data_IF_870515609073
#
_entry.id   IF_870515609073
#
_cell.length_a   1.000
_cell.length_b   1.000
_cell.length_c   1.000
_cell.angle_alpha   90.00
_cell.angle_beta   90.00
_cell.angle_gamma   90.00
#
_symmetry.space_group_name_H-M   'P 1'
#
loop_
_entity.id
_entity.type
_entity.pdbx_description
1 polymer ?
#
# COMPACT_ATOMS: atom_id res chain seq x y z
N UNK A 1 -31.77 -23.85 -19.35
CA UNK A 1 -30.68 -24.76 -18.96
C UNK A 1 -30.22 -25.18 -20.42
N UNK A 2 -30.47 -24.95 -21.31
CA UNK A 2 -30.20 -25.56 -22.74
C UNK A 2 -29.82 -25.27 -23.87
N UNK A 3 -28.45 -24.21 -23.32
CA UNK A 3 -27.34 -23.95 -23.72
C UNK A 3 -26.01 -25.23 -23.86
N UNK A 4 -25.62 -25.67 -24.74
CA UNK A 4 -24.81 -27.11 -24.80
C UNK A 4 -23.63 -26.72 -24.20
N UNK A 5 -22.80 -27.19 -23.41
CA UNK A 5 -21.86 -27.26 -22.72
C UNK A 5 -20.72 -26.79 -23.30
N UNK A 6 -20.44 -25.38 -23.65
CA UNK A 6 -19.10 -24.84 -23.97
C UNK A 6 -17.87 -25.25 -23.55
N UNK A 7 -16.84 -25.34 -24.71
CA UNK A 7 -15.55 -25.99 -24.42
C UNK A 7 -15.08 -24.49 -22.95
N UNK A 8 -14.02 -24.64 -22.14
CA UNK A 8 -13.58 -23.47 -21.39
C UNK A 8 -12.90 -22.58 -22.36
N UNK A 9 -12.22 -22.85 -23.38
CA UNK A 9 -11.26 -22.06 -23.93
C UNK A 9 -11.99 -20.98 -25.37
N UNK A 10 -13.60 -21.22 -25.30
CA UNK A 10 -13.99 -20.29 -26.12
C UNK A 10 -14.43 -19.36 -24.84
N UNK A 11 -13.94 -19.40 -24.20
CA UNK A 11 -14.00 -17.59 -22.73
C UNK A 11 -13.00 -16.68 -23.04
N UNK A 12 -11.80 -17.29 -24.00
CA UNK A 12 -10.98 -16.69 -23.77
C UNK A 12 -10.23 -16.47 -24.49
N UNK A 13 -10.35 -14.98 -25.52
CA UNK A 13 -9.19 -14.53 -26.50
C UNK A 13 -7.87 -15.56 -26.91
N UNK A 14 -7.25 -15.25 -25.83
CA UNK A 14 -5.84 -15.92 -25.79
C UNK A 14 -5.28 -16.29 -24.42
N UNK A 15 -4.90 -17.47 -23.97
CA UNK A 15 -4.79 -18.55 -23.76
C UNK A 15 -3.01 -18.66 -22.91
N UNK A 16 -2.35 -18.44 -21.97
CA UNK A 16 -1.16 -18.57 -21.59
C UNK A 16 -0.83 -19.51 -20.24
N UNK A 17 -0.18 -20.52 -20.34
CA UNK A 17 -0.15 -21.72 -19.23
C UNK A 17 1.64 -21.44 -19.13
N UNK A 18 2.48 -21.65 -17.97
CA UNK A 18 3.43 -21.36 -17.05
C UNK A 18 4.20 -20.85 -17.54
N UNK A 19 3.25 -19.25 -17.09
CA UNK A 19 4.09 -17.93 -17.11
C UNK A 19 5.42 -17.59 -15.89
N UNK A 20 5.09 -18.33 -15.21
CA UNK A 20 5.75 -18.37 -13.86
C UNK A 20 6.23 -16.97 -13.37
N UNK A 21 4.70 -16.51 -12.61
CA UNK A 21 4.49 -15.51 -12.18
C UNK A 21 5.52 -15.23 -10.69
N UNK A 22 6.81 -14.62 -10.33
CA UNK A 22 5.94 -13.08 -10.53
C UNK A 22 7.47 -12.74 -11.85
N UNK A 23 8.09 -13.64 -12.33
CA UNK A 23 9.19 -13.31 -13.40
C UNK A 23 8.20 -13.14 -14.45
N UNK A 24 7.12 -13.59 -15.09
CA UNK A 24 5.87 -13.11 -15.96
C UNK A 24 6.48 -11.71 -16.00
N UNK A 25 6.23 -10.33 -15.41
CA UNK A 25 5.92 -9.64 -14.99
C UNK A 25 7.68 -8.46 -15.20
N UNK A 26 8.96 -9.16 -15.28
CA UNK A 26 9.56 -8.51 -15.74
C UNK A 26 10.49 -9.09 -17.06
N UNK A 27 11.10 -9.60 -16.61
CA UNK A 27 12.13 -10.25 -18.51
C UNK A 27 11.12 -12.03 -19.09
N UNK A 28 10.59 -12.35 -17.81
CA UNK A 28 9.45 -13.66 -18.16
C UNK A 28 10.84 -14.34 -18.94
N UNK A 29 10.16 -15.42 -19.69
CA UNK A 29 10.15 -16.56 -20.25
C UNK A 29 10.61 -16.41 -22.16
N UNK A 30 10.90 -17.39 -22.76
CA UNK A 30 10.81 -17.39 -24.08
C UNK A 30 9.04 -18.35 -24.81
N UNK A 31 8.13 -16.98 -25.08
CA UNK A 31 6.67 -17.72 -25.59
C UNK A 31 6.78 -18.88 -26.41
N UNK A 32 6.30 -20.03 -26.33
CA UNK A 32 6.06 -21.11 -27.22
C UNK A 32 4.78 -21.30 -27.22
N UNK A 33 4.18 -21.80 -28.05
CA UNK A 33 2.94 -22.65 -28.11
C UNK A 33 2.85 -24.32 -28.04
N UNK A 34 1.44 -24.53 -27.31
CA UNK A 34 1.49 -25.59 -26.61
C UNK A 34 0.57 -26.62 -27.66
N UNK A 35 1.36 -27.71 -27.75
CA UNK A 35 0.34 -28.98 -28.88
C UNK A 35 -0.80 -28.98 -27.90
N UNK A 36 -2.11 -29.12 -27.98
CA UNK A 36 -3.55 -29.07 -27.38
C UNK A 36 -3.51 -30.61 -27.18
N UNK A 37 -2.90 -31.72 -28.35
CA UNK A 37 -3.35 -32.86 -28.50
C UNK A 37 -2.49 -33.73 -27.69
N UNK A 38 -1.13 -33.10 -27.17
CA UNK A 38 -0.35 -34.15 -26.36
C UNK A 38 0.84 -33.42 -24.97
N UNK A 39 -0.04 -32.29 -24.92
CA UNK A 39 0.59 -31.34 -23.94
C UNK A 39 1.78 -30.84 -24.15
N UNK A 40 2.81 -31.44 -25.36
CA UNK A 40 3.97 -31.14 -25.61
C UNK A 40 4.16 -29.62 -26.00
N UNK A 41 4.78 -28.58 -25.65
CA UNK A 41 5.51 -27.61 -25.94
C UNK A 41 6.05 -27.64 -28.05
N UNK A 42 5.73 -26.81 -28.91
CA UNK A 42 5.79 -27.20 -29.74
C UNK A 42 7.38 -26.80 -29.97
N UNK A 43 8.42 -27.21 -30.68
CA UNK A 43 10.01 -27.00 -30.64
C UNK A 43 10.44 -25.08 -31.28
N UNK A 44 10.98 -24.28 -30.98
CA UNK A 44 11.13 -23.12 -31.37
C UNK A 44 10.71 -22.50 -30.56
N UNK A 45 10.62 -20.56 -31.00
CA UNK A 45 10.05 -19.70 -30.39
C UNK A 45 8.76 -18.83 -31.07
N UNK A 46 7.57 -18.96 -30.41
CA UNK A 46 6.64 -18.22 -31.03
C UNK A 46 6.84 -17.03 -31.63
N UNK A 47 6.94 -16.43 -32.87
CA UNK A 47 6.54 -15.38 -33.35
C UNK A 47 5.49 -14.14 -34.11
N UNK A 48 4.52 -15.33 -33.90
CA UNK A 48 3.24 -14.76 -34.68
C UNK A 48 2.54 -13.78 -34.16
N UNK A 49 1.67 -13.42 -34.62
CA UNK A 49 0.22 -12.78 -33.44
C UNK A 49 -0.61 -14.22 -32.93
N UNK A 50 -1.09 -13.75 -32.30
CA UNK A 50 -1.96 -14.66 -31.15
C UNK A 50 -3.34 -14.79 -31.91
N UNK A 51 -3.33 -16.58 -31.75
CA UNK A 51 -4.74 -17.42 -32.40
C UNK A 51 -5.54 -17.79 -31.59
N UNK A 52 -6.52 -17.41 -31.78
CA UNK A 52 -7.40 -17.85 -30.72
C UNK A 52 -7.83 -19.11 -30.73
N UNK A 53 -8.23 -19.94 -29.21
CA UNK A 53 -8.02 -21.34 -29.49
C UNK A 53 -6.82 -21.96 -29.06
N UNK A 54 -6.10 -21.90 -29.69
CA UNK A 54 -4.26 -21.85 -29.45
C UNK A 54 -4.25 -21.67 -28.20
N UNK A 55 -2.67 -21.88 -27.12
CA UNK A 55 -2.11 -22.51 -26.19
C UNK A 55 -1.15 -21.60 -26.51
N UNK A 56 -0.62 -20.87 -25.52
CA UNK A 56 0.65 -20.40 -25.65
C UNK A 56 0.96 -20.99 -23.72
N UNK A 57 2.94 -20.59 -23.83
CA UNK A 57 3.79 -21.29 -22.57
C UNK A 57 4.43 -20.57 -22.51
N UNK A 58 4.49 -19.81 -21.14
CA UNK A 58 5.76 -18.85 -20.72
C UNK A 58 5.69 -17.47 -21.25
N UNK A 59 6.32 -17.00 -22.21
CA UNK A 59 6.51 -15.47 -22.79
C UNK A 59 6.77 -14.23 -21.71
N UNK A 60 6.77 -13.20 -21.19
CA UNK A 60 6.81 -11.95 -20.70
C UNK A 60 5.67 -11.08 -20.79
N UNK A 61 5.80 -10.49 -19.74
CA UNK A 61 4.17 -9.71 -19.87
C UNK A 61 4.38 -8.52 -20.63
N UNK A 62 5.33 -8.30 -21.52
CA UNK A 62 5.61 -7.15 -22.59
C UNK A 62 5.34 -7.47 -23.53
N UNK A 63 5.81 -8.88 -24.19
CA UNK A 63 5.33 -9.44 -25.17
C UNK A 63 3.91 -9.87 -25.43
N UNK A 64 3.28 -10.13 -24.36
CA UNK A 64 1.51 -10.23 -24.26
C UNK A 64 1.01 -8.93 -24.54
N UNK A 65 1.63 -8.05 -23.78
CA UNK A 65 0.93 -6.44 -23.64
C UNK A 65 0.96 -5.92 -24.93
N UNK A 66 2.25 -6.25 -25.93
CA UNK A 66 1.86 -5.89 -27.11
C UNK A 66 1.38 -6.84 -28.10
N UNK A 67 1.07 -8.33 -27.90
CA UNK A 67 0.67 -8.67 -28.86
C UNK A 67 -1.16 -8.74 -28.39
N UNK A 68 -1.30 -8.48 -27.40
CA UNK A 68 -2.89 -7.83 -27.20
C UNK A 68 -3.59 -6.71 -27.63
N UNK A 69 -2.62 -5.52 -27.84
CA UNK A 69 -2.66 -4.00 -27.92
C UNK A 69 -3.22 -3.24 -27.04
N UNK A 70 -3.72 -3.69 -25.80
CA UNK A 70 -4.17 -3.30 -24.75
C UNK A 70 -2.68 -2.52 -23.50
N UNK A 71 -2.88 -1.29 -22.88
CA UNK A 71 -1.96 -0.71 -22.22
C UNK A 71 -2.25 -0.44 -20.50
N UNK A 72 -1.52 -0.56 -19.84
CA UNK A 72 -1.39 -0.42 -18.45
C UNK A 72 -3.06 -0.51 -17.86
N UNK A 73 -3.78 0.32 -17.82
CA UNK A 73 -5.00 1.35 -17.25
C UNK A 73 -6.02 0.61 -17.71
N UNK A 74 -5.85 -0.21 -19.05
CA UNK A 74 -6.73 -0.66 -19.88
C UNK A 74 -7.21 -2.04 -19.55
N UNK A 75 -6.15 -2.92 -18.83
CA UNK A 75 -6.07 -4.26 -18.22
C UNK A 75 -6.66 -3.77 -16.86
N UNK A 76 -7.46 -5.06 -16.19
CA UNK A 76 -8.10 -5.40 -15.30
C UNK A 76 -7.20 -7.05 -14.80
N UNK A 77 -6.46 -7.01 -13.77
CA UNK A 77 -5.80 -8.14 -13.75
C UNK A 77 -6.45 -8.63 -12.69
N UNK A 78 -6.34 -10.02 -12.43
CA UNK A 78 -7.57 -10.50 -11.66
C UNK A 78 -6.44 -11.77 -10.73
N UNK A 79 -6.50 -11.75 -9.98
CA UNK A 79 -5.68 -12.72 -9.00
C UNK A 79 -5.50 -13.43 -7.89
N UNK A 80 -5.39 -14.16 -6.84
CA UNK A 80 -5.39 -14.49 -5.22
C UNK A 80 -4.03 -13.89 -4.46
N UNK A 81 -2.85 -13.96 -5.43
CA UNK A 81 -1.65 -13.90 -4.92
C UNK A 81 -0.93 -12.87 -5.01
N UNK A 82 -0.99 -12.04 -3.56
CA UNK A 82 -0.67 -10.29 -3.61
C UNK A 82 0.57 -9.63 -4.22
N UNK A 83 1.94 -10.58 -3.87
CA UNK A 83 3.01 -10.62 -4.21
C UNK A 83 3.63 -11.03 -6.11
N UNK A 84 2.92 -11.56 -6.59
CA UNK A 84 3.29 -12.20 -7.93
C UNK A 84 2.28 -11.86 -8.72
N UNK A 85 0.73 -11.33 -8.18
CA UNK A 85 -0.07 -11.16 -8.86
C UNK A 85 -0.31 -9.56 -8.74
N UNK A 86 -0.85 -9.14 -7.93
CA UNK A 86 -1.16 -7.80 -7.55
C UNK A 86 0.44 -6.75 -7.44
N UNK A 87 1.06 -7.00 -6.26
CA UNK A 87 1.97 -5.93 -6.02
C UNK A 87 3.01 -5.58 -7.49
N UNK A 88 3.22 -6.91 -8.46
CA UNK A 88 4.70 -6.82 -9.41
C UNK A 88 3.51 -6.43 -10.90
N UNK A 89 2.70 -6.56 -10.58
CA UNK A 89 1.82 -6.24 -12.21
C UNK A 89 1.44 -4.40 -11.81
N UNK A 90 0.42 -4.39 -10.47
CA UNK A 90 0.78 -2.67 -10.28
C UNK A 90 2.19 -2.20 -10.26
N UNK A 91 2.94 -2.21 -10.10
CA UNK A 91 4.24 -1.66 -9.57
C UNK A 91 4.69 -1.55 -10.94
N UNK A 92 5.21 -2.79 -11.32
CA UNK A 92 6.02 -2.85 -12.95
C UNK A 92 5.32 -2.34 -14.04
N UNK A 93 3.83 -2.36 -14.37
CA UNK A 93 3.18 -2.11 -15.07
C UNK A 93 2.03 -1.47 -15.18
N UNK A 94 1.29 -1.08 -13.93
CA UNK A 94 1.05 0.08 -14.11
C UNK A 94 -0.61 -0.65 -14.51
N UNK A 95 -0.98 -1.88 -14.08
CA UNK A 95 -2.40 -2.88 -14.42
C UNK A 95 -3.22 -2.02 -13.21
N UNK A 96 -4.12 -2.59 -13.72
CA UNK A 96 -5.42 -2.18 -12.54
C UNK A 96 -5.78 -3.62 -12.22
N UNK A 97 -6.13 -3.75 -10.78
CA UNK A 97 -5.63 -4.88 -9.66
C UNK A 97 -6.78 -5.11 -8.78
N UNK A 98 -7.49 -6.39 -9.19
CA UNK A 98 -8.55 -7.06 -8.71
C UNK A 98 -7.76 -8.49 -7.52
N UNK A 99 -7.91 -8.47 -5.97
CA UNK A 99 -7.63 -9.17 -5.21
C UNK A 99 -8.56 -10.13 -5.12
N UNK A 100 -8.48 -11.39 -5.05
CA UNK A 100 -9.34 -12.56 -4.54
C UNK A 100 -8.42 -12.61 -3.32
N UNK A 101 -9.26 -12.65 -2.66
CA UNK A 101 -9.25 -13.28 -0.74
C UNK A 101 -10.31 -14.08 -0.19
N UNK A 102 -10.15 -15.33 -0.50
CA UNK A 102 -11.55 -16.53 -0.35
C UNK A 102 -11.67 -16.47 1.01
N UNK A 103 -10.61 -16.53 2.12
CA UNK A 103 -11.33 -16.17 3.69
C UNK A 103 -11.76 -14.75 4.41
N UNK A 104 -12.33 -13.92 3.08
CA UNK A 104 -12.57 -12.59 3.54
C UNK A 104 -14.45 -12.95 3.30
N UNK A 105 -14.75 -13.91 3.34
CA UNK A 105 -16.10 -14.94 3.66
C UNK A 105 -16.41 -15.38 4.76
N UNK A 106 -15.52 -15.97 5.98
CA UNK A 106 -15.93 -15.88 7.12
C UNK A 106 -15.22 -14.88 7.74
N UNK A 107 -14.21 -13.66 7.77
CA UNK A 107 -13.56 -12.68 7.97
C UNK A 107 -14.44 -11.91 8.67
N UNK A 108 -15.53 -11.54 7.24
CA UNK A 108 -16.49 -10.66 7.54
C UNK A 108 -18.26 -11.32 8.10
N UNK A 109 -17.76 -12.39 8.33
CA UNK A 109 -18.96 -13.44 9.29
C UNK A 109 -18.43 -12.58 10.73
N UNK A 110 -17.11 -12.61 10.78
CA UNK A 110 -16.81 -12.76 12.71
C UNK A 110 -17.02 -11.26 12.79
N UNK A 111 -16.15 -10.60 12.26
CA UNK A 111 -16.49 -9.14 12.46
C UNK A 111 -17.56 -8.69 12.56
N UNK A 112 -18.70 -9.26 11.63
CA UNK A 112 -19.82 -8.92 12.13
C UNK A 112 -20.43 -8.93 13.43
N UNK A 113 -20.28 -10.56 13.66
CA UNK A 113 -20.43 -11.47 14.83
C UNK A 113 -19.95 -10.92 16.00
N UNK A 114 -18.33 -10.30 16.32
CA UNK A 114 -17.87 -10.20 17.14
C UNK A 114 -17.57 -8.69 17.18
N UNK A 115 -18.23 -7.73 16.24
CA UNK A 115 -18.22 -6.07 16.54
C UNK A 115 -17.96 -5.12 17.58
N UNK A 116 -18.40 -6.26 18.83
CA UNK A 116 -18.69 -5.32 20.10
C UNK A 116 -17.34 -5.51 20.99
N UNK A 117 -16.73 -6.93 19.87
CA UNK A 117 -15.22 -6.61 21.19
C UNK A 117 -14.39 -5.79 20.09
N UNK A 118 -14.42 -5.58 18.90
CA UNK A 118 -13.64 -4.58 18.00
C UNK A 118 -14.29 -2.74 19.11
N UNK A 119 -14.97 -2.88 19.08
CA UNK A 119 -15.82 -1.42 19.87
C UNK A 119 -15.50 -1.19 21.32
N UNK A 120 -15.22 -2.19 21.76
CA UNK A 120 -14.95 -2.25 23.43
C UNK A 120 -13.26 -1.70 22.86
N UNK A 121 -12.40 -2.61 22.30
CA UNK A 121 -10.94 -2.09 21.72
C UNK A 121 -10.70 -0.73 21.66
N UNK A 122 -11.78 -0.28 20.69
CA UNK A 122 -11.29 1.02 20.44
C UNK A 122 -11.97 1.89 21.47
N UNK A 123 -12.75 1.48 22.45
CA UNK A 123 -13.07 2.55 23.79
C UNK A 123 -11.77 2.26 24.53
N UNK A 124 -11.06 1.32 24.69
CA UNK A 124 -10.70 0.71 25.65
C UNK A 124 -9.10 2.00 25.27
N UNK A 125 -8.62 1.91 23.87
CA UNK A 125 -7.55 2.98 22.89
C UNK A 125 -8.15 4.33 23.31
N UNK A 126 -9.13 4.65 23.26
CA UNK A 126 -9.86 6.39 23.48
C UNK A 126 -9.20 6.70 24.66
N UNK A 127 -9.61 5.79 25.96
CA UNK A 127 -9.51 6.11 27.19
C UNK A 127 -8.00 6.01 28.03
N UNK A 128 -7.05 5.39 26.91
CA UNK A 128 -5.77 5.33 26.65
C UNK A 128 -5.49 6.48 26.69
N UNK A 129 -5.82 7.33 25.37
CA UNK A 129 -5.57 8.73 24.92
C UNK A 129 -5.97 10.12 25.60
N UNK A 130 -6.85 9.68 26.13
CA UNK A 130 -7.43 10.72 27.26
C UNK A 130 -6.39 10.90 28.39
N UNK A 131 -5.94 9.70 28.85
CA UNK A 131 -5.12 9.95 30.22
C UNK A 131 -3.68 10.58 29.96
N UNK A 132 -3.40 10.86 28.42
CA UNK A 132 -2.12 11.00 28.28
C UNK A 132 -1.99 12.58 27.10
N UNK A 133 -3.66 12.83 27.05
CA UNK A 133 -4.06 13.83 26.38
C UNK A 133 -3.43 15.29 27.20
N UNK A 134 -3.55 15.32 28.28
CA UNK A 134 -3.20 17.02 28.81
C UNK A 134 -1.96 16.62 29.55
N UNK A 135 -1.07 15.65 29.40
CA UNK A 135 0.46 15.86 29.89
C UNK A 135 1.35 16.09 28.89
N UNK A 136 2.40 17.02 29.21
CA UNK A 136 3.38 17.95 28.68
C UNK A 136 4.71 17.41 28.45
N UNK A 137 5.85 17.96 28.12
CA UNK A 137 7.11 17.67 28.57
C UNK A 137 7.61 18.15 29.71
N UNK A 138 7.10 18.91 30.43
CA UNK A 138 7.28 19.43 32.09
C UNK A 138 6.50 18.04 33.07
N UNK A 139 5.65 17.38 32.99
CA UNK A 139 4.98 16.23 33.49
C UNK A 139 5.83 15.08 33.65
N UNK A 140 6.37 14.76 35.00
CA UNK A 140 7.26 13.91 35.62
C UNK A 140 6.20 12.81 36.29
N UNK A 141 5.22 12.93 36.59
CA UNK A 141 4.46 11.44 36.72
C UNK A 141 3.75 10.86 35.45
N UNK A 142 4.03 9.40 35.72
CA UNK A 142 3.31 8.73 34.53
C UNK A 142 1.64 8.31 34.78
N UNK A 143 0.70 8.14 34.27
CA UNK A 143 -0.38 7.73 34.89
C UNK A 143 -0.41 6.17 35.04
N UNK A 144 -0.97 5.45 36.30
CA UNK A 144 -1.15 4.04 35.87
C UNK A 144 -1.92 3.20 34.91
N UNK A 145 -1.11 2.99 34.21
CA UNK A 145 -2.42 2.52 32.71
C UNK A 145 -2.45 0.74 32.87
N UNK A 146 -1.66 0.48 33.86
CA UNK A 146 -1.89 -1.61 33.96
C UNK A 146 -3.02 -1.80 33.54
N UNK A 147 -4.01 -1.70 34.40
CA UNK A 147 -5.62 -2.09 34.37
C UNK A 147 -5.83 -2.14 33.10
N UNK A 148 -5.38 -1.05 32.57
CA UNK A 148 -6.15 -0.74 31.06
C UNK A 148 -5.70 -1.07 29.92
N UNK A 149 -4.04 -1.75 29.96
CA UNK A 149 -3.10 -2.38 29.13
C UNK A 149 -3.52 -3.84 29.64
N UNK A 150 -4.05 -4.71 31.01
CA UNK A 150 -4.70 -5.64 31.11
C UNK A 150 -5.87 -5.82 30.23
N UNK A 151 -6.43 -5.12 30.26
CA UNK A 151 -8.03 -5.13 29.21
C UNK A 151 -8.21 -5.11 28.00
N UNK A 152 -7.21 -4.19 27.76
CA UNK A 152 -6.72 -4.22 25.93
C UNK A 152 -6.08 -5.91 25.75
N UNK A 153 -5.05 -5.98 26.45
CA UNK A 153 -4.76 -7.46 25.83
C UNK A 153 -5.82 -8.43 26.05
N UNK A 154 -6.65 -8.38 26.66
CA UNK A 154 -7.68 -9.75 26.67
C UNK A 154 -8.79 -9.33 25.57
N UNK A 155 -9.10 -8.39 25.60
CA UNK A 155 -10.03 -8.19 24.51
C UNK A 155 -9.40 -8.78 23.08
N UNK A 156 -7.95 -8.07 22.79
CA UNK A 156 -7.39 -8.66 22.04
C UNK A 156 -6.99 -10.17 21.74
N UNK A 157 -6.76 -10.36 22.18
CA UNK A 157 -6.38 -12.32 23.09
C UNK A 157 -8.13 -12.78 22.50
N UNK A 158 -9.45 -12.45 22.77
CA UNK A 158 -10.58 -12.96 22.86
C UNK A 158 -10.95 -12.42 21.39
N UNK A 159 -10.62 -11.37 20.57
CA UNK A 159 -11.25 -10.84 19.06
C UNK A 159 -10.34 -11.27 18.52
N UNK A 160 -9.10 -12.17 18.39
CA UNK A 160 -7.88 -12.59 17.65
C UNK A 160 -8.66 -14.05 17.47
N UNK A 161 -8.97 -14.95 18.97
CA UNK A 161 -9.19 -16.68 19.25
C UNK A 161 -10.25 -16.43 18.47
N UNK A 162 -11.47 -15.47 17.91
CA UNK A 162 -12.74 -15.83 17.19
C UNK A 162 -12.67 -15.94 16.05
N UNK A 163 -11.40 -15.52 15.17
CA UNK A 163 -10.99 -16.25 13.88
C UNK A 163 -9.92 -17.17 13.72
N UNK A 164 -9.24 -17.39 14.98
CA UNK A 164 -8.49 -18.60 15.49
C UNK A 164 -7.32 -18.67 15.83
N UNK A 165 -6.68 -19.43 15.45
CA UNK A 165 -4.68 -19.73 16.63
C UNK A 165 -4.15 -18.70 16.32
N UNK A 166 -3.89 -17.46 15.03
CA UNK A 166 -3.23 -16.94 14.41
C UNK A 166 -3.83 -15.62 14.18
N UNK A 167 -4.96 -15.10 14.62
CA UNK A 167 -6.03 -14.14 14.59
C UNK A 167 -6.56 -14.14 13.12
N UNK A 168 -6.54 -12.98 13.18
CA UNK A 168 -7.61 -12.10 11.96
C UNK A 168 -6.41 -12.40 10.61
N UNK A 169 -6.80 -12.54 9.23
CA UNK A 169 -5.58 -12.26 8.21
C UNK A 169 -5.29 -10.79 8.11
N UNK A 170 -6.30 -9.84 8.62
CA UNK A 170 -6.15 -8.27 8.44
C UNK A 170 -5.44 -7.65 9.58
N UNK A 171 -5.01 -8.14 10.88
CA UNK A 171 -5.32 -7.69 11.78
C UNK A 171 -4.89 -8.39 13.57
N UNK A 172 -4.50 -8.18 14.38
CA UNK A 172 -4.63 -8.16 15.96
C UNK A 172 -5.05 -7.70 16.60
N UNK A 173 -5.82 -7.02 16.99
CA UNK A 173 -6.46 -6.34 18.04
C UNK A 173 -6.88 -5.31 17.04
N UNK A 174 -5.84 -3.84 17.42
CA UNK A 174 -6.30 -2.47 16.62
C UNK A 174 -5.36 -2.44 15.59
N UNK A 175 -4.32 -3.77 16.16
CA UNK A 175 -3.17 -3.12 14.74
C UNK A 175 -3.41 -4.31 13.37
N UNK A 176 -3.48 -3.64 12.29
CA UNK A 176 -3.72 -3.99 10.90
C UNK A 176 -2.02 -5.36 10.75
N UNK A 177 -2.10 -6.10 9.64
CA UNK A 177 -1.30 -6.56 9.44
C UNK A 177 -0.42 -6.31 8.72
N UNK A 178 0.69 -6.93 7.81
CA UNK A 178 1.60 -6.71 6.49
C UNK A 178 1.01 -6.97 5.47
N UNK A 179 -0.25 -8.12 5.50
CA UNK A 179 -1.24 -8.65 4.57
C UNK A 179 -2.12 -7.00 4.35
N UNK A 180 -2.71 -6.70 5.00
CA UNK A 180 -3.69 -5.47 4.85
C UNK A 180 -2.72 -4.69 4.66
N UNK A 181 -2.11 -4.04 4.80
CA UNK A 181 -1.25 -2.93 4.38
C UNK A 181 -0.69 -3.27 2.68
N UNK A 182 -0.70 -4.74 2.30
CA UNK A 182 -0.48 -4.80 1.06
C UNK A 182 -2.00 -4.16 -0.27
N UNK A 183 -2.83 -4.91 0.78
CA UNK A 183 -4.09 -5.21 0.01
C UNK A 183 -4.53 -3.57 -0.48
N UNK A 184 -4.65 -2.34 0.26
CA UNK A 184 -4.58 -1.74 0.82
C UNK A 184 -4.12 -0.72 0.12
N UNK A 185 -2.54 -0.73 -0.20
CA UNK A 185 -1.72 -0.20 -1.52
C UNK A 185 -1.78 -0.53 -2.63
N UNK A 186 -2.06 -1.84 -3.10
CA UNK A 186 -1.58 -2.80 -4.33
C UNK A 186 -2.69 -2.84 -4.86
N UNK A 187 -4.36 -3.25 -4.48
CA UNK A 187 -5.03 -3.89 -5.02
C UNK A 187 -5.83 -2.79 -5.19
N UNK A 188 -6.82 -2.31 -6.63
CA UNK A 188 -7.77 -1.08 -6.64
C UNK A 188 -8.91 -2.05 -6.38
N UNK A 189 -8.79 -2.80 -6.39
CA UNK A 189 -10.33 -3.69 -5.51
C UNK A 189 -9.88 -4.81 -5.31
N UNK A 190 -10.96 -5.47 -4.32
CA UNK A 190 -10.82 -6.76 -3.61
C UNK A 190 -11.87 -7.28 -3.08
N UNK A 191 -12.04 -8.74 -3.32
CA UNK A 191 -13.40 -9.52 -2.67
C UNK A 191 -12.90 -11.08 -2.44
N UNK A 192 -13.97 -11.65 -2.03
CA UNK A 192 -14.24 -12.75 -1.72
C UNK A 192 -13.80 -13.41 -3.06
N UNK A 193 -14.68 -13.07 -3.97
CA UNK A 193 -14.65 -13.97 -5.53
C UNK A 193 -14.74 -12.83 -6.39
N UNK A 194 -14.12 -13.17 -7.45
CA UNK A 194 -14.37 -12.45 -8.55
C UNK A 194 -15.84 -12.41 -9.81
N UNK A 195 -16.49 -13.55 -8.85
CA UNK A 195 -17.97 -13.38 -9.31
C UNK A 195 -19.14 -12.38 -8.87
N UNK A 196 -18.26 -11.58 -7.42
CA UNK A 196 -19.17 -10.63 -7.52
C UNK A 196 -19.47 -9.48 -8.35
N UNK A 197 -17.99 -9.01 -9.55
CA UNK A 197 -18.58 -8.05 -10.59
C UNK A 197 -19.45 -8.85 -11.29
N UNK A 198 -20.40 -9.45 -11.06
CA UNK A 198 -21.73 -9.68 -12.26
C UNK A 198 -23.10 -8.68 -11.79
N UNK A 199 -22.68 -8.51 -10.42
CA UNK A 199 -23.65 -7.48 -9.49
C UNK A 199 -23.40 -5.94 -10.00
N UNK A 200 -22.55 -5.79 -10.89
CA UNK A 200 -22.25 -4.51 -11.25
C UNK A 200 -22.33 -4.18 -12.79
N UNK A 201 -22.56 -3.17 -13.13
CA UNK A 201 -23.02 -2.62 -14.94
C UNK A 201 -21.56 -2.59 -15.25
N UNK A 202 -21.33 -2.80 -16.29
CA UNK A 202 -19.83 -2.81 -17.37
C UNK A 202 -19.11 -1.01 -16.98
N UNK A 203 -20.44 -0.25 -16.74
CA UNK A 203 -20.22 1.07 -16.72
C UNK A 203 -20.11 1.93 -15.47
N UNK A 204 -19.87 1.19 -14.00
CA UNK A 204 -19.63 1.33 -12.80
C UNK A 204 -18.11 2.00 -12.51
N UNK A 205 -18.71 2.95 -12.43
CA UNK A 205 -17.67 3.71 -11.44
C UNK A 205 -16.87 3.52 -9.66
N UNK A 206 -16.22 2.42 -9.43
CA UNK A 206 -15.69 2.23 -8.07
C UNK A 206 -15.07 3.53 -7.60
N UNK A 207 -15.85 3.62 -6.51
CA UNK A 207 -15.01 5.16 -5.62
C UNK A 207 -14.23 4.74 -4.24
N UNK A 208 -13.67 5.31 -4.09
CA UNK A 208 -12.86 5.20 -2.51
C UNK A 208 -13.13 7.02 -2.32
N UNK A 209 -13.08 7.43 -0.94
CA UNK A 209 -12.50 8.42 -0.71
C UNK A 209 -11.40 8.85 -0.65
N UNK A 210 -11.37 10.43 -0.63
CA UNK A 210 -9.69 10.73 -0.73
C UNK A 210 -9.02 10.57 0.74
N UNK A 211 -7.37 10.09 0.07
CA UNK A 211 -6.81 10.14 1.41
C UNK A 211 -6.24 11.33 1.51
N UNK A 212 -6.69 12.42 2.90
CA UNK A 212 -6.16 13.76 3.42
C UNK A 212 -4.69 12.67 4.08
N UNK A 213 -4.27 13.90 4.36
CA UNK A 213 -2.99 14.09 5.01
C UNK A 213 -3.20 14.48 6.54
N UNK A 214 -2.48 14.15 7.41
CA UNK A 214 -3.00 14.48 8.57
C UNK A 214 -3.14 16.44 9.05
N UNK A 215 -2.06 16.93 8.32
CA UNK A 215 -2.53 18.37 8.36
C UNK A 215 -3.82 19.33 7.64
N UNK A 216 -4.14 18.36 6.55
CA UNK A 216 -5.22 18.54 5.54
C UNK A 216 -6.67 18.56 6.25
N UNK A 217 -6.06 17.39 7.56
CA UNK A 217 -7.76 17.00 8.03
C UNK A 217 -8.10 18.24 9.19
N UNK A 218 -7.02 18.60 9.58
CA UNK A 218 -6.77 19.69 10.63
C UNK A 218 -7.62 20.98 10.36
N UNK A 219 -7.53 21.78 9.44
CA UNK A 219 -8.06 23.17 8.51
C UNK A 219 -8.84 23.18 7.83
N UNK A 220 -10.03 23.49 8.27
CA UNK A 220 -11.25 23.91 7.20
C UNK A 220 -10.83 24.64 6.17
N UNK A 221 -11.46 24.51 5.17
CA UNK A 221 -11.08 25.44 3.32
C UNK A 221 -11.93 27.03 3.87
N UNK A 222 -12.59 27.17 5.10
CA UNK A 222 -12.73 28.48 4.72
C UNK A 222 -12.19 29.36 5.64
N UNK A 223 -10.76 28.75 6.16
CA UNK A 223 -9.85 29.55 7.18
C UNK A 223 -8.79 29.61 6.27
N UNK A 224 -8.87 31.21 5.68
CA UNK A 224 -7.72 31.99 5.32
C UNK A 224 -6.57 32.75 6.15
N UNK A 225 -5.32 31.51 5.64
CA UNK A 225 -4.29 31.53 6.37
C UNK A 225 -3.73 32.69 6.44
N UNK A 226 -4.17 34.10 7.53
CA UNK A 226 -3.31 35.50 7.50
C UNK A 226 -2.13 35.49 8.19
N UNK A 227 -0.58 34.72 6.91
CA UNK A 227 -0.02 34.22 7.74
C UNK A 227 1.39 36.26 7.76
N UNK A 228 1.40 36.43 8.96
CA UNK A 228 1.84 37.80 9.37
C UNK A 228 3.79 37.51 9.36
N UNK A 229 3.78 36.45 8.91
CA UNK A 229 5.14 36.20 8.60
C UNK A 229 5.89 36.27 6.83
N UNK A 230 6.58 36.79 6.29
CA UNK A 230 7.09 36.68 5.10
C UNK A 230 7.87 35.62 4.43
N UNK A 231 7.00 34.81 3.41
CA UNK A 231 7.74 33.67 2.81
C UNK A 231 9.22 33.75 2.51
N UNK A 232 9.84 33.02 2.18
CA UNK A 232 10.88 33.37 0.89
C UNK A 232 10.74 32.62 0.00
N UNK A 233 10.20 33.87 -0.77
CA UNK A 233 9.37 33.03 -2.40
C UNK A 233 9.79 33.22 -3.02
N UNK A 234 10.17 31.73 -4.05
CA UNK A 234 10.94 31.36 -5.06
C UNK A 234 10.48 31.43 -6.35
N UNK A 235 9.93 32.93 -6.22
CA UNK A 235 8.83 33.29 -7.21
C UNK A 235 9.14 32.81 -8.98
N UNK A 236 8.15 32.32 -9.16
CA UNK A 236 8.06 31.76 -10.97
C UNK A 236 6.73 33.03 -11.54
N UNK A 237 7.28 33.99 -12.34
CA UNK A 237 6.13 35.06 -12.09
C UNK A 237 5.38 34.96 -13.63
N UNK A 238 3.94 34.61 -13.40
CA UNK A 238 3.15 34.94 -14.04
C UNK A 238 1.70 35.79 -13.72
N UNK A 239 2.06 37.48 -14.80
CA UNK A 239 0.85 38.45 -14.96
C UNK A 239 -0.86 38.35 -15.09
N UNK A 240 -1.33 38.41 -14.56
CA UNK A 240 -2.68 38.79 -15.74
C UNK A 240 -3.23 39.89 -14.39
N UNK A 241 -4.15 40.94 -15.20
CA UNK A 241 -4.19 41.85 -14.63
C UNK A 241 -5.97 42.93 -15.73
N UNK A 242 -6.25 43.84 -15.24
CA UNK A 242 -6.97 44.29 -13.69
C UNK A 242 -7.80 43.66 -12.94
N UNK A 243 -9.08 43.69 -12.52
CA UNK A 243 -9.71 45.23 -12.93
C UNK A 243 -10.29 45.56 -11.37
N UNK A 244 -11.58 46.44 -11.80
CA UNK A 244 -12.03 46.98 -10.40
C UNK A 244 -13.42 46.68 -10.29
N UNK A 245 -14.14 46.37 -9.01
CA UNK A 245 -15.62 47.18 -8.76
C UNK A 245 -15.52 47.31 -6.97
N UNK A 246 -16.22 48.44 -6.47
CA UNK A 246 -16.29 48.70 -5.78
C UNK A 246 -17.82 48.93 -4.87
N UNK A 247 -18.37 48.34 -3.59
CA UNK A 247 -19.23 49.26 -3.17
C UNK A 247 -19.37 49.07 -1.03
N UNK A 248 -19.27 49.74 -1.02
CA UNK A 248 -19.93 50.42 0.26
C UNK A 248 -20.80 49.21 1.35
N UNK A 249 -19.99 49.14 2.75
CA UNK A 249 -19.98 49.26 4.18
C UNK A 249 -21.58 48.70 4.79
N UNK A 250 -21.40 48.88 6.48
CA UNK A 250 -20.45 49.07 7.04
C UNK A 250 -20.26 48.09 8.12
N UNK A 251 -19.16 48.64 9.50
CA UNK A 251 -19.02 48.13 10.68
C UNK A 251 -19.18 47.34 11.14
N UNK A 252 -18.58 45.77 12.16
CA UNK A 252 -18.64 45.82 13.48
C UNK A 252 -17.77 45.73 14.13
N UNK A 253 -16.96 46.39 14.85
CA UNK A 253 -15.79 45.89 16.25
C UNK A 253 -14.77 44.35 15.99
N UNK A 254 -13.44 44.66 16.03
CA UNK A 254 -12.72 43.76 16.67
C UNK A 254 -12.07 43.88 17.83
N UNK A 255 -11.78 42.53 18.38
CA UNK A 255 -11.80 42.79 19.81
C UNK A 255 -10.17 42.67 19.34
N UNK A 256 -9.33 43.53 20.24
CA UNK A 256 -7.87 43.19 19.89
C UNK A 256 -7.56 42.77 21.48
N UNK A 257 -6.82 41.49 21.89
CA UNK A 257 -6.15 41.26 22.97
C UNK A 257 -4.64 41.24 23.14
N UNK A 258 -3.79 42.38 23.18
CA UNK A 258 -2.17 41.95 23.29
C UNK A 258 -1.84 41.40 24.25
N UNK A 259 -0.61 40.71 23.80
CA UNK A 259 -0.09 39.49 24.86
C UNK A 259 0.96 40.29 24.73
N UNK A 260 1.71 41.06 24.83
CA UNK A 260 3.02 41.46 25.06
C UNK A 260 3.53 40.80 26.49
N UNK A 261 4.10 39.31 25.86
CA UNK A 261 5.41 39.03 26.94
C UNK A 261 5.79 37.43 26.29
N UNK A 262 6.64 37.27 25.34
CA UNK A 262 7.29 35.81 25.48
C UNK A 262 8.61 35.89 25.27
N UNK A 263 9.63 35.83 25.72
CA UNK A 263 10.94 35.99 25.83
C UNK A 263 11.34 34.74 25.71
N UNK A 264 11.58 33.91 24.25
CA UNK A 264 12.18 32.88 23.80
C UNK A 264 13.26 33.89 22.92
N UNK A 265 14.89 33.28 23.84
CA UNK A 265 15.47 34.08 23.02
C UNK A 265 16.29 33.85 21.99
N UNK A 266 15.76 32.29 21.37
CA UNK A 266 15.97 32.27 19.75
C UNK A 266 14.69 31.17 19.23
N UNK A 267 14.07 31.87 18.66
CA UNK A 267 12.80 31.61 17.85
C UNK A 267 13.49 30.44 16.78
N UNK A 268 14.53 30.20 16.38
CA UNK A 268 15.35 29.28 15.51
C UNK A 268 16.76 29.02 15.38
N UNK A 269 17.21 27.58 15.45
CA UNK A 269 18.47 27.82 14.84
C UNK A 269 19.46 28.53 13.82
N UNK A 270 20.37 28.42 13.56
CA UNK A 270 20.82 28.97 12.61
C UNK A 270 21.08 27.40 11.12
N UNK A 271 20.87 28.04 10.08
CA UNK A 271 20.93 27.23 9.23
C UNK A 271 22.16 26.68 9.09
N UNK A 272 21.79 25.37 9.19
CA UNK A 272 23.40 24.45 9.06
C UNK A 272 24.11 24.47 7.59
N UNK A 273 25.46 24.98 7.85
CA UNK A 273 26.22 25.41 6.84
C UNK A 273 27.10 24.26 6.23
N UNK A 274 26.92 23.17 6.84
CA UNK A 274 27.56 21.72 6.38
C UNK A 274 26.22 20.77 6.07
N UNK A 275 26.35 19.70 4.95
CA UNK A 275 25.52 18.94 4.86
C UNK A 275 25.99 17.52 5.93
N UNK A 276 24.36 17.36 6.68
CA UNK A 276 25.01 16.47 7.77
C UNK A 276 23.62 15.63 7.60
N UNK A 277 23.45 15.40 5.97
CA UNK A 277 23.17 14.32 5.61
C UNK A 277 24.14 12.70 5.54
N UNK A 278 24.23 11.94 6.56
CA UNK A 278 24.22 11.00 6.66
C UNK A 278 23.29 10.20 6.00
N UNK A 279 23.88 9.29 4.93
CA UNK A 279 23.14 8.57 4.23
C UNK A 279 22.36 7.24 5.32
N UNK A 280 20.91 7.09 5.40
CA UNK A 280 20.30 6.27 6.25
C UNK A 280 20.55 5.27 5.61
N UNK A 281 21.32 4.33 5.19
CA UNK A 281 21.22 3.12 4.56
C UNK A 281 21.22 2.22 6.15
N UNK A 282 19.59 2.26 6.49
CA UNK A 282 19.29 1.27 7.48
C UNK A 282 18.49 -0.01 6.65
N UNK A 283 19.21 -0.85 5.83
CA UNK A 283 19.32 -1.67 5.05
C UNK A 283 20.83 -2.53 5.27
N UNK A 284 20.99 -2.83 6.60
CA UNK A 284 22.05 -3.63 7.13
C UNK A 284 21.62 -4.96 7.18
N UNK A 285 22.00 -5.87 5.99
CA UNK A 285 22.28 -7.10 5.73
C UNK A 285 22.80 -7.45 6.99
N UNK A 286 22.30 -7.96 7.73
CA UNK A 286 22.97 -9.19 8.78
C UNK A 286 22.71 -10.56 8.63
N UNK A 287 23.73 -10.65 7.63
CA UNK A 287 24.34 -12.28 7.01
C UNK A 287 25.20 -12.01 6.05
N UNK A 288 26.38 -10.91 6.19
CA UNK A 288 27.27 -10.88 5.04
C UNK A 288 29.02 -11.29 5.11
N UNK A 289 29.14 -10.66 6.56
CA UNK A 289 30.42 -10.59 7.24
C UNK A 289 30.60 -12.35 7.99
N UNK A 290 30.31 -12.92 7.93
CA UNK A 290 30.52 -14.46 8.61
C UNK A 290 31.46 -15.02 7.23
N UNK A 291 31.37 -14.81 6.28
CA UNK A 291 32.56 -15.36 5.28
C UNK A 291 34.04 -14.74 4.92
N UNK A 292 34.40 -13.42 5.37
CA UNK A 292 35.63 -12.94 4.76
C UNK A 292 36.52 -13.12 6.16
N UNK A 293 36.26 -13.49 7.49
CA UNK A 293 37.39 -13.61 8.30
C UNK A 293 37.66 -15.36 7.78
N UNK A 294 37.05 -15.93 7.45
CA UNK A 294 37.24 -17.53 7.12
C UNK A 294 38.35 -17.84 5.55
N UNK A 295 38.62 -16.89 4.86
CA UNK A 295 39.41 -17.02 3.53
C UNK A 295 40.71 -16.12 4.25
N UNK A 296 40.65 -15.32 5.42
CA UNK A 296 42.06 -14.46 5.58
C UNK A 296 43.06 -15.11 6.34
N UNK A 297 42.59 -16.06 7.28
CA UNK A 297 43.06 -16.72 8.17
C UNK A 297 43.63 -17.92 7.61
N UNK A 298 42.66 -18.79 6.55
CA UNK A 298 43.60 -19.91 5.48
C UNK A 298 44.61 -19.17 4.49
N UNK A 299 44.73 -18.25 4.74
CA UNK A 299 45.55 -17.34 3.98
C UNK A 299 47.14 -17.30 4.57
N UNK A 300 46.94 -16.89 5.80
CA UNK A 300 47.68 -16.38 6.12
C UNK A 300 48.87 -17.85 7.08
N UNK A 301 48.11 -18.77 7.20
CA UNK A 301 48.68 -20.21 7.84
C UNK A 301 49.26 -20.95 6.60
N UNK A 302 49.11 -20.45 5.71
CA UNK A 302 50.04 -21.00 4.31
C UNK A 302 51.13 -20.42 4.01
N UNK A 303 52.03 -19.33 4.49
CA UNK A 303 52.92 -18.87 4.11
C UNK A 303 54.11 -18.98 5.63
N UNK A 304 54.20 -19.92 6.36
CA UNK A 304 54.87 -19.78 7.42
C UNK A 304 55.45 -21.43 7.89
N UNK A 305 56.02 -21.96 6.73
CA UNK A 305 56.28 -23.24 6.67
C UNK A 305 56.81 -23.33 5.46
N UNK A 306 57.95 -22.88 4.93
CA UNK A 306 58.82 -23.46 3.94
C UNK A 306 60.35 -22.46 4.12
N UNK A 307 60.37 -23.44 5.16
CA UNK A 307 62.16 -23.52 4.80
C UNK A 307 62.80 -24.10 5.71
#
# INVERSE_FOLDING_TARGET
PDEPHRNWKTYFDTIVVDARKPLFFGEGTILRQVNTRTGALKLGTHKGPLHTGEVYSGGSCDVFTELIGAKGKDVLYVGDHIFGDILKSKKIRGWRTFLIVPELVQELHVWTDKCQLFAELQRLDVMLGEMYKNLDSSTKEKPDISKLRASIRDVTHKMDLAYGMMGSLFRSGSRQTFFSSQVVRYADLYAATFLNLIYYPFSYMFRAPAMLMPHESTVAHEQRFVMETPMISRSRTSKLADEEEVHNRPSSKNLYVDHFNSQIPHARPETPRNVTHTHDEDCSDEDSDSQKQANQVKTCTKNANCN
#
